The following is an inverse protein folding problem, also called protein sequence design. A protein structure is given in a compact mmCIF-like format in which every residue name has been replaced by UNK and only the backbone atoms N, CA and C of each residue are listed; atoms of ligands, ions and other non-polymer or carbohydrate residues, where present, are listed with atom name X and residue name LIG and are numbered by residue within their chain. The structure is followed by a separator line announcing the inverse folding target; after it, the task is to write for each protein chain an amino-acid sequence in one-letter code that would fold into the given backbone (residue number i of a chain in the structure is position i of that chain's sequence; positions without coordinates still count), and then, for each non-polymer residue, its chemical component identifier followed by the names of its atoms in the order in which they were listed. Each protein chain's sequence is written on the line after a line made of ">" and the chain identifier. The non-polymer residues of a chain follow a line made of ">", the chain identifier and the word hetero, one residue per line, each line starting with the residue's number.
data_IF_394964188937
#
_entry.id   IF_394964188937
#
_cell.length_a   1.000
_cell.length_b   1.000
_cell.length_c   1.000
_cell.angle_alpha   90.00
_cell.angle_beta   90.00
_cell.angle_gamma   90.00
#
_symmetry.space_group_name_H-M   'P 1'
#
loop_
_entity.id
_entity.type
_entity.pdbx_description
1 polymer ?
#
# COMPACT_ATOMS: atom_id res chain seq x y z
N UNK A 1 67.80 -28.32 7.00
CA UNK A 1 66.73 -26.86 8.21
C UNK A 1 66.62 -26.16 6.69
N UNK A 2 65.30 -26.07 6.56
CA UNK A 2 64.87 -24.42 6.29
C UNK A 2 63.17 -24.44 5.74
N UNK A 3 62.42 -24.07 6.78
CA UNK A 3 60.91 -24.11 6.94
C UNK A 3 60.75 -22.78 6.18
N UNK A 4 60.13 -22.50 5.25
CA UNK A 4 59.63 -21.01 4.86
C UNK A 4 58.09 -20.70 5.52
N UNK A 5 57.95 -19.75 6.25
CA UNK A 5 56.64 -19.71 6.67
C UNK A 5 56.10 -18.30 5.44
N UNK A 6 55.31 -18.92 4.75
CA UNK A 6 54.37 -17.86 3.69
C UNK A 6 53.05 -17.51 4.86
N UNK A 7 53.42 -15.25 5.17
CA UNK A 7 52.47 -15.05 5.62
C UNK A 7 51.62 -14.87 4.56
N UNK A 8 50.35 -15.24 4.86
CA UNK A 8 48.91 -14.54 3.64
C UNK A 8 48.24 -12.83 4.44
N UNK A 9 48.84 -11.87 3.62
CA UNK A 9 48.41 -10.61 4.44
C UNK A 9 46.95 -10.33 3.80
N UNK A 10 45.35 -10.77 4.55
CA UNK A 10 44.23 -10.68 3.81
C UNK A 10 44.48 -8.89 4.14
N UNK A 11 43.68 -8.14 3.33
CA UNK A 11 43.16 -6.75 3.25
C UNK A 11 42.09 -6.81 2.74
N UNK A 12 41.45 -6.53 3.71
CA UNK A 12 39.54 -6.57 3.60
C UNK A 12 39.47 -5.21 3.14
N UNK A 13 38.90 -5.05 2.12
CA UNK A 13 38.21 -3.67 1.98
C UNK A 13 36.13 -3.86 2.12
N UNK A 14 36.46 -3.25 3.68
CA UNK A 14 35.54 -3.06 3.97
C UNK A 14 33.88 -1.74 2.95
N UNK A 15 33.77 -2.56 1.89
CA UNK A 15 32.91 -1.83 0.95
C UNK A 15 31.55 -1.35 1.54
N UNK A 16 31.71 0.31 2.35
CA UNK A 16 30.27 1.18 2.90
C UNK A 16 29.77 1.00 1.28
N UNK A 17 28.65 0.44 1.28
CA UNK A 17 27.34 0.13 0.35
C UNK A 17 26.37 1.27 1.37
N UNK A 18 26.32 2.78 0.57
CA UNK A 18 25.14 3.34 1.27
C UNK A 18 23.80 2.97 0.43
N UNK A 19 22.73 2.21 1.32
CA UNK A 19 21.65 1.87 0.89
C UNK A 19 20.56 2.72 0.70
N UNK A 20 20.13 3.03 -0.48
CA UNK A 20 18.82 4.60 -0.27
C UNK A 20 17.85 3.70 0.19
N UNK A 21 17.75 4.26 1.49
CA UNK A 21 16.55 4.14 2.28
C UNK A 21 15.47 4.36 1.40
N UNK A 22 14.28 3.76 1.45
CA UNK A 22 13.19 3.77 1.13
C UNK A 22 12.18 4.37 2.04
N UNK A 23 11.34 5.00 1.71
CA UNK A 23 10.29 5.68 2.48
C UNK A 23 9.32 4.58 3.15
N UNK A 24 8.75 4.29 4.44
CA UNK A 24 7.71 3.88 5.08
C UNK A 24 6.90 4.94 5.43
N UNK A 25 5.71 3.82 4.70
CA UNK A 25 4.11 5.24 5.04
C UNK A 25 3.54 4.78 5.90
N UNK A 26 3.58 5.26 6.88
CA UNK A 26 2.67 4.81 8.12
C UNK A 26 0.99 5.61 8.77
N UNK A 27 0.20 5.26 8.10
CA UNK A 27 -1.47 5.70 8.54
C UNK A 27 -1.34 5.98 9.53
N UNK A 28 -1.61 7.53 9.76
CA UNK A 28 -1.81 8.82 10.94
C UNK A 28 -3.44 8.84 10.95
N UNK A 29 -4.01 9.11 10.14
CA UNK A 29 -5.51 9.01 10.41
C UNK A 29 -6.54 9.05 8.99
N UNK A 30 -7.88 8.94 9.13
CA UNK A 30 -8.87 9.11 7.78
C UNK A 30 -9.89 10.17 8.11
N UNK A 31 -9.70 10.92 7.35
CA UNK A 31 -11.17 12.04 7.73
C UNK A 31 -11.72 12.13 6.23
N UNK A 32 -12.95 11.97 6.35
CA UNK A 32 -13.81 12.06 5.26
C UNK A 32 -13.52 11.81 3.52
N UNK A 33 -12.52 10.22 3.45
CA UNK A 33 -12.71 9.98 2.52
C UNK A 33 -10.79 10.17 1.74
N UNK A 34 -10.02 11.02 3.18
CA UNK A 34 -8.43 11.49 2.91
C UNK A 34 -8.54 10.54 3.71
N UNK A 35 -7.02 9.75 3.51
CA UNK A 35 -5.83 8.91 4.11
C UNK A 35 -4.83 9.96 4.35
N UNK A 36 -4.66 10.20 5.59
CA UNK A 36 -3.72 11.17 6.43
C UNK A 36 -2.20 10.11 6.26
N UNK A 37 -1.23 10.15 5.98
CA UNK A 37 -0.30 9.38 5.98
C UNK A 37 1.16 9.73 6.77
N UNK A 38 2.02 9.46 7.67
CA UNK A 38 3.40 9.85 7.98
C UNK A 38 4.06 9.36 7.13
N UNK A 39 5.00 10.09 6.17
CA UNK A 39 6.35 9.80 5.38
C UNK A 39 7.85 9.95 6.23
N UNK A 40 8.53 9.14 6.70
CA UNK A 40 9.42 8.93 7.10
C UNK A 40 11.01 8.06 6.22
N UNK A 41 12.22 8.62 6.15
CA UNK A 41 12.67 8.52 5.47
C UNK A 41 14.07 7.83 6.24
N UNK A 42 14.76 6.90 5.67
CA UNK A 42 16.13 6.59 6.65
C UNK A 42 15.66 6.96 8.31
N UNK A 43 14.92 6.17 8.50
CA UNK A 43 14.44 6.00 9.99
C UNK A 43 13.52 7.27 10.61
N UNK A 44 13.83 8.41 10.08
CA UNK A 44 13.71 9.56 10.11
C UNK A 44 12.22 9.97 9.72
N UNK A 45 11.51 10.61 10.78
CA UNK A 45 10.44 11.79 10.15
C UNK A 45 10.73 12.43 9.34
N UNK A 46 9.55 12.78 7.95
CA UNK A 46 9.84 13.76 6.77
C UNK A 46 8.79 14.84 6.51
N UNK A 47 7.81 14.23 6.66
CA UNK A 47 7.10 14.84 6.06
C UNK A 47 5.47 14.33 6.32
N UNK A 48 4.53 14.68 6.16
CA UNK A 48 2.40 14.64 6.29
C UNK A 48 2.26 14.58 5.31
N UNK A 49 1.51 13.66 4.44
CA UNK A 49 0.59 13.28 3.52
C UNK A 49 -1.18 13.37 3.41
N UNK A 50 -1.99 14.16 2.81
CA UNK A 50 -3.27 13.60 2.19
C UNK A 50 -3.21 13.10 1.29
N UNK A 51 -4.16 12.20 1.09
CA UNK A 51 -4.16 11.11 0.03
C UNK A 51 -5.54 11.19 -0.39
N UNK A 52 -6.16 11.32 -1.62
CA UNK A 52 -6.98 11.33 -1.93
C UNK A 52 -7.34 10.68 -3.16
N UNK A 53 -8.39 9.45 -3.86
CA UNK A 53 -8.67 9.23 -4.53
C UNK A 53 -9.83 9.39 -5.15
N UNK A 54 -9.98 9.54 -6.42
CA UNK A 54 -11.10 10.03 -7.86
C UNK A 54 -10.91 10.15 -8.86
N UNK A 55 -11.93 10.19 -9.78
CA UNK A 55 -12.01 10.00 -11.07
C UNK A 55 -10.85 10.56 -11.81
N UNK A 56 -10.48 11.40 -11.37
CA UNK A 56 -8.28 12.51 -11.83
C UNK A 56 -7.51 11.42 -11.11
N UNK A 57 -7.51 10.26 -10.78
CA UNK A 57 -6.69 9.42 -10.12
C UNK A 57 -6.42 9.78 -8.38
N UNK A 58 -5.30 9.61 -8.43
CA UNK A 58 -4.65 9.92 -6.80
C UNK A 58 -3.65 11.45 -6.75
N UNK A 59 -4.65 11.93 -6.17
CA UNK A 59 -4.49 13.45 -5.96
C UNK A 59 -3.31 13.10 -4.26
N UNK A 60 -2.29 13.79 -3.80
CA UNK A 60 -1.55 14.13 -2.79
C UNK A 60 -1.03 15.27 -2.15
N UNK A 61 -1.52 15.89 -1.43
CA UNK A 61 -0.93 16.64 -0.67
C UNK A 61 -0.06 16.47 0.84
N UNK A 62 1.30 17.12 0.54
CA UNK A 62 2.07 17.12 1.13
C UNK A 62 2.54 18.29 2.21
N UNK A 63 2.74 18.17 3.52
CA UNK A 63 3.18 19.08 3.96
C UNK A 63 4.75 18.59 4.63
N UNK A 64 5.95 19.48 4.41
CA UNK A 64 7.46 19.30 5.16
C UNK A 64 7.43 20.10 5.82
N UNK A 65 6.55 20.98 6.78
CA UNK A 65 6.96 21.84 7.55
C UNK A 65 7.17 23.19 6.86
N UNK A 66 7.40 23.44 5.63
CA UNK A 66 7.84 24.65 5.46
C UNK A 66 7.19 24.74 4.14
N UNK A 67 6.87 23.77 3.12
CA UNK A 67 6.22 24.13 2.14
C UNK A 67 5.09 22.69 2.09
N UNK A 68 3.65 23.40 1.27
CA UNK A 68 2.99 22.09 0.58
C UNK A 68 3.36 21.67 -0.72
N UNK A 69 3.01 20.79 -0.88
CA UNK A 69 3.69 19.93 -2.14
C UNK A 69 2.41 19.26 -2.64
N UNK A 70 1.77 19.49 -4.18
CA UNK A 70 0.73 18.56 -4.55
C UNK A 70 0.88 17.69 -5.39
N UNK A 71 0.82 16.31 -5.33
CA UNK A 71 1.30 15.23 -6.82
C UNK A 71 -0.27 15.17 -6.96
N UNK A 72 0.31 15.08 -8.43
CA UNK A 72 -1.39 14.32 -9.06
C UNK A 72 -0.78 12.94 -10.05
N UNK A 73 -1.01 12.40 -11.27
CA UNK A 73 -1.00 11.54 -11.86
C UNK A 73 -0.17 12.08 -13.21
N UNK A 74 0.85 12.06 -13.13
CA UNK A 74 1.78 12.35 -14.38
C UNK A 74 1.58 12.22 -16.00
N UNK A 75 1.92 12.61 -16.89
CA UNK A 75 1.59 13.10 -18.41
C UNK A 75 3.04 12.18 -19.18
N UNK A 76 3.59 10.99 -18.50
CA UNK A 76 4.52 10.35 -18.81
C UNK A 76 5.75 11.09 -18.96
N UNK A 77 5.91 12.59 -18.98
CA UNK A 77 7.31 13.18 -18.80
C UNK A 77 7.98 13.58 -18.03
N UNK A 78 9.12 13.27 -18.10
CA UNK A 78 9.92 13.43 -16.79
C UNK A 78 11.02 14.97 -17.22
N UNK A 79 11.25 15.25 -15.95
CA UNK A 79 11.83 16.68 -15.31
C UNK A 79 10.88 17.61 -15.00
N UNK A 80 11.14 19.21 -15.39
CA UNK A 80 10.24 19.94 -15.07
C UNK A 80 9.06 20.12 -16.63
N UNK A 81 7.99 20.76 -16.35
CA UNK A 81 7.06 21.20 -17.24
C UNK A 81 5.95 22.02 -16.67
N UNK A 82 5.57 23.02 -17.36
CA UNK A 82 4.52 23.87 -17.15
C UNK A 82 3.29 23.20 -17.08
N UNK A 83 2.25 23.56 -16.16
CA UNK A 83 0.70 23.11 -15.65
C UNK A 83 -0.14 24.26 -15.41
N UNK A 84 -1.30 23.96 -14.97
CA UNK A 84 -2.31 24.41 -14.37
C UNK A 84 -2.74 23.41 -13.11
N UNK A 85 -3.01 24.37 -11.95
CA UNK A 85 -3.94 24.27 -11.08
C UNK A 85 -4.87 24.84 -10.89
N UNK A 86 -6.62 24.56 -10.59
CA UNK A 86 -7.31 25.30 -10.65
C UNK A 86 -8.64 24.57 -9.65
N UNK A 87 -8.68 25.88 -8.61
CA UNK A 87 -9.46 25.54 -7.02
C UNK A 87 -10.87 26.51 -7.30
N UNK A 88 -11.95 25.76 -7.86
CA UNK A 88 -12.68 26.69 -8.46
C UNK A 88 -12.62 26.93 -9.66
N UNK A 89 -12.61 27.93 -9.81
CA UNK A 89 -12.69 29.18 -10.49
C UNK A 89 -11.33 29.79 -10.27
N UNK A 90 -10.54 29.65 -9.71
CA UNK A 90 -8.85 30.43 -9.70
C UNK A 90 -8.32 29.15 -10.30
N UNK A 91 -7.43 30.04 -11.18
CA UNK A 91 -6.26 28.91 -11.92
C UNK A 91 -5.40 29.58 -12.15
N UNK A 92 -4.02 28.92 -11.37
CA UNK A 92 -2.82 29.33 -11.14
C UNK A 92 -1.58 28.39 -11.79
N UNK A 93 -0.53 29.10 -12.51
CA UNK A 93 0.30 28.39 -13.37
C UNK A 93 1.25 27.82 -12.27
N UNK A 94 1.45 26.58 -12.59
CA UNK A 94 2.85 25.89 -11.84
C UNK A 94 3.87 24.68 -12.54
N UNK A 95 5.14 25.02 -11.92
CA UNK A 95 6.06 24.32 -12.92
C UNK A 95 6.01 22.54 -11.94
N UNK A 96 5.49 22.17 -12.78
CA UNK A 96 5.64 20.54 -12.14
C UNK A 96 6.90 19.66 -12.51
N UNK A 97 7.18 18.94 -11.49
CA UNK A 97 8.49 17.86 -11.64
C UNK A 97 7.55 16.86 -11.76
N UNK A 98 8.70 15.84 -12.42
CA UNK A 98 8.56 13.94 -12.65
C UNK A 98 9.80 13.57 -12.56
N UNK A 99 10.18 12.47 -12.12
CA UNK A 99 11.07 11.70 -11.89
C UNK A 99 11.02 10.96 -13.19
N UNK A 100 9.66 10.31 -13.63
CA UNK A 100 9.49 8.87 -14.23
C UNK A 100 8.45 8.78 -14.80
N UNK A 101 7.59 10.18 -15.47
CA UNK A 101 6.70 10.19 -16.00
C UNK A 101 5.19 9.48 -15.07
N UNK A 102 4.99 9.19 -14.22
CA UNK A 102 3.99 8.56 -13.68
C UNK A 102 3.37 9.37 -12.62
N UNK A 103 4.03 10.27 -11.79
CA UNK A 103 3.79 11.38 -11.09
C UNK A 103 4.05 12.60 -11.07
N UNK A 104 3.61 13.94 -11.33
CA UNK A 104 3.61 15.49 -11.23
C UNK A 104 3.69 15.95 -10.14
N UNK A 105 4.52 16.80 -9.75
CA UNK A 105 4.28 17.02 -8.17
C UNK A 105 4.67 18.50 -7.98
N UNK A 106 4.53 19.81 -7.66
CA UNK A 106 4.90 20.98 -7.53
C UNK A 106 4.30 21.46 -6.04
N UNK A 107 5.33 22.75 -5.88
CA UNK A 107 5.20 23.08 -4.50
C UNK A 107 3.87 24.41 -5.11
N UNK A 108 3.22 24.18 -3.81
CA UNK A 108 1.91 25.02 -4.03
C UNK A 108 2.51 26.13 -2.99
N UNK A 109 1.54 26.97 -3.34
CA UNK A 109 1.60 28.96 -2.94
C UNK A 109 0.51 28.57 -1.37
N UNK A 110 0.98 29.48 -0.70
CA UNK A 110 -0.22 29.35 0.74
C UNK A 110 -1.30 29.70 -0.30
N UNK A 111 -1.82 30.60 -0.98
CA UNK A 111 -3.34 30.74 -1.49
C UNK A 111 -3.90 30.04 -1.71
N UNK A 112 -3.37 29.07 -2.56
CA UNK A 112 -4.06 27.98 -2.96
C UNK A 112 -4.34 26.84 -2.32
N UNK A 113 -3.99 26.65 -1.29
CA UNK A 113 -3.52 26.23 0.12
C UNK A 113 -5.03 26.27 0.42
N UNK A 114 -4.93 27.64 0.97
CA UNK A 114 -6.69 28.34 1.66
C UNK A 114 -7.30 28.15 0.73
N UNK A 115 -7.29 28.49 -0.81
CA UNK A 115 -8.66 27.78 -1.89
C UNK A 115 -8.57 26.80 -1.98
N UNK A 116 -7.93 25.74 -1.49
CA UNK A 116 -8.46 24.26 -1.48
C UNK A 116 -8.90 23.63 -0.02
N UNK A 117 -8.84 24.21 1.07
CA UNK A 117 -9.47 24.26 2.48
C UNK A 117 -10.49 24.70 2.03
N UNK A 118 -11.37 25.80 1.58
CA UNK A 118 -12.61 26.35 1.08
C UNK A 118 -13.17 26.01 -0.13
N UNK A 119 -12.67 25.43 -0.64
CA UNK A 119 -13.24 24.94 -2.29
C UNK A 119 -13.42 23.97 -2.37
N UNK A 120 -14.09 23.61 -3.47
CA UNK A 120 -15.18 22.67 -3.71
C UNK A 120 -14.47 21.52 -4.76
N UNK A 121 -14.16 21.52 -5.64
CA UNK A 121 -13.45 20.90 -6.50
C UNK A 121 -11.51 21.56 -7.02
N UNK A 122 -10.69 20.33 -6.84
CA UNK A 122 -9.91 20.92 -7.68
C UNK A 122 -9.40 20.00 -8.99
N UNK A 123 -8.90 20.94 -9.96
CA UNK A 123 -8.36 20.47 -11.21
C UNK A 123 -6.64 20.59 -11.51
N UNK A 124 -5.96 19.87 -12.17
CA UNK A 124 -4.86 20.18 -12.56
C UNK A 124 -5.27 19.98 -13.90
N UNK A 125 -4.03 21.04 -14.93
CA UNK A 125 -4.54 20.69 -16.46
C UNK A 125 -2.90 20.61 -16.63
N UNK A 126 -2.55 19.23 -17.26
CA UNK A 126 -1.50 19.21 -17.52
C UNK A 126 -1.63 18.59 -19.57
N UNK A 127 -0.65 18.19 -20.07
CA UNK A 127 -0.76 18.07 -21.55
C UNK A 127 -1.64 16.80 -21.99
N UNK A 128 -1.55 15.92 -21.01
CA UNK A 128 -2.57 14.62 -20.82
C UNK A 128 -3.93 15.17 -20.74
N UNK A 129 -4.33 16.50 -20.42
CA UNK A 129 -5.91 16.72 -20.23
C UNK A 129 -5.99 17.24 -19.07
N UNK A 130 -7.40 17.38 -18.37
CA UNK A 130 -7.70 17.83 -17.06
C UNK A 130 -7.97 16.47 -16.34
N UNK A 131 -7.25 16.53 -15.14
CA UNK A 131 -7.81 15.56 -13.99
C UNK A 131 -8.77 16.57 -12.93
N UNK A 132 -9.72 16.16 -12.48
CA UNK A 132 -10.49 16.76 -11.48
C UNK A 132 -10.68 15.96 -9.85
N UNK A 133 -10.29 16.48 -8.82
CA UNK A 133 -11.30 15.73 -7.61
C UNK A 133 -12.36 16.93 -7.11
N UNK A 134 -13.30 16.13 -6.03
CA UNK A 134 -14.30 16.29 -5.30
C UNK A 134 -13.10 16.74 -3.92
N UNK A 135 -13.45 18.06 -3.35
CA UNK A 135 -12.69 18.64 -2.14
C UNK A 135 -13.40 18.54 -0.93
N UNK A 136 -14.59 17.19 -1.09
CA UNK A 136 -14.95 17.00 0.67
C UNK A 136 -14.45 16.91 1.80
N UNK A 137 -14.10 17.15 2.89
CA UNK A 137 -13.42 16.93 3.78
C UNK A 137 -11.52 17.76 3.73
N UNK A 138 -11.48 18.33 2.80
CA UNK A 138 -10.28 18.76 2.44
C UNK A 138 -9.83 19.54 3.75
N UNK A 139 -10.46 20.43 3.95
CA UNK A 139 -9.95 21.06 5.29
C UNK A 139 -9.81 20.49 6.90
N UNK A 140 -10.35 19.45 6.86
CA UNK A 140 -10.25 19.08 8.11
C UNK A 140 -8.86 17.95 7.48
N UNK A 141 -8.79 17.56 6.49
CA UNK A 141 -7.75 16.56 6.24
C UNK A 141 -6.53 17.42 6.09
N UNK A 142 -6.21 18.52 5.51
CA UNK A 142 -5.27 19.44 5.57
C UNK A 142 -4.58 19.43 6.75
N UNK A 143 -5.90 20.15 8.13
CA UNK A 143 -5.72 20.49 9.49
C UNK A 143 -5.11 19.02 10.27
N UNK A 144 -5.14 17.66 10.08
CA UNK A 144 -5.23 16.17 10.31
C UNK A 144 -3.58 16.22 10.02
N UNK A 145 -2.99 16.56 8.37
CA UNK A 145 -1.50 16.38 8.25
C UNK A 145 -0.61 17.21 8.56
N UNK A 146 -1.08 18.57 8.99
CA UNK A 146 -0.56 19.38 9.69
C UNK A 146 -0.12 19.19 11.75
N UNK A 147 -1.46 18.88 11.84
CA UNK A 147 -1.44 17.66 13.49
C UNK A 147 -0.32 16.85 13.18
N UNK A 148 -0.25 15.75 12.48
CA UNK A 148 0.49 14.65 12.19
C UNK A 148 1.96 15.28 11.96
N UNK A 149 2.47 16.32 11.26
CA UNK A 149 3.46 16.87 11.47
C UNK A 149 4.05 17.33 12.37
N UNK A 150 2.97 18.67 13.24
CA UNK A 150 3.84 18.77 14.58
C UNK A 150 3.93 17.27 15.57
N UNK A 151 2.97 16.15 15.18
CA UNK A 151 3.35 15.36 15.85
C UNK A 151 5.08 14.33 15.68
N UNK A 152 5.07 14.95 14.51
CA UNK A 152 5.98 14.34 14.17
C UNK A 152 5.66 12.41 13.39
N UNK A 153 4.71 12.25 13.07
CA UNK A 153 4.08 10.90 12.31
C UNK A 153 3.49 10.69 13.52
N UNK A 154 3.89 10.51 15.04
CA UNK A 154 3.30 9.85 16.39
C UNK A 154 1.73 10.27 15.71
N UNK A 155 0.59 9.01 16.13
CA UNK A 155 -0.33 9.34 15.84
C UNK A 155 -1.10 10.18 17.53
N UNK A 156 -2.32 10.76 17.55
CA UNK A 156 -2.63 11.55 18.28
C UNK A 156 -2.68 10.47 19.55
N UNK A 157 -2.30 10.76 20.89
CA UNK A 157 -2.92 10.11 22.28
C UNK A 157 -4.83 10.37 21.47
N UNK A 158 -5.31 9.31 21.32
CA UNK A 158 -6.59 9.43 20.74
C UNK A 158 -7.39 9.88 21.98
N UNK A 159 -7.63 11.25 22.46
CA UNK A 159 -8.29 11.50 23.68
C UNK A 159 -9.42 10.54 23.84
N UNK A 160 -8.88 9.46 25.02
CA UNK A 160 -10.10 8.35 25.19
C UNK A 160 -11.51 9.29 25.31
N UNK A 161 -11.93 9.10 23.90
CA UNK A 161 -13.31 9.43 24.07
C UNK A 161 -14.18 8.61 25.07
N UNK A 162 -14.35 8.69 26.12
CA UNK A 162 -15.11 8.00 26.95
C UNK A 162 -15.87 7.35 26.70
N UNK A 163 -14.98 5.99 26.27
CA UNK A 163 -15.61 4.57 25.53
C UNK A 163 -17.32 4.44 25.88
N UNK A 164 -17.91 5.28 24.60
CA UNK A 164 -19.13 4.98 24.72
C UNK A 164 -19.62 3.61 25.27
N UNK A 165 -20.43 3.31 26.17
CA UNK A 165 -20.15 2.18 26.79
C UNK A 165 -20.48 1.41 25.84
N UNK A 166 -19.36 0.36 25.40
CA UNK A 166 -19.54 -0.93 24.54
C UNK A 166 -20.65 -1.60 24.58
N UNK A 167 -21.42 -1.05 23.99
CA UNK A 167 -22.88 -1.62 23.94
C UNK A 167 -22.39 -3.45 23.28
N UNK A 168 -21.66 -4.06 24.36
CA UNK A 168 -21.62 -5.17 24.02
C UNK A 168 -23.09 -6.12 22.92
N UNK A 169 -22.67 -6.26 21.73
CA UNK A 169 -23.64 -6.65 21.01
C UNK A 169 -24.57 -8.09 21.53
N UNK A 170 -25.54 -8.26 22.22
CA UNK A 170 -25.89 -9.23 22.66
C UNK A 170 -26.00 -9.67 21.20
N UNK A 171 -25.25 -11.47 21.29
CA UNK A 171 -24.91 -11.95 20.36
C UNK A 171 -25.65 -12.60 19.22
N UNK A 172 -26.33 -10.91 18.34
CA UNK A 172 -27.86 -10.55 17.50
C UNK A 172 -27.43 -10.12 17.07
N UNK A 173 -28.30 -11.01 15.41
CA UNK A 173 -27.68 -10.91 14.16
C UNK A 173 -27.83 -9.56 13.86
N UNK A 174 -26.53 -9.62 12.61
CA UNK A 174 -26.65 -8.01 11.55
C UNK A 174 -27.48 -7.24 11.44
N UNK A 175 -27.03 -6.36 11.47
CA UNK A 175 -28.63 -4.96 10.54
C UNK A 175 -28.20 -5.77 9.25
N UNK A 176 -30.15 -5.75 8.90
CA UNK A 176 -30.31 -5.75 7.54
C UNK A 176 -30.43 -7.53 7.46
N UNK A 177 -30.60 -8.35 8.72
CA UNK A 177 -30.65 -10.00 8.74
C UNK A 177 -28.80 -10.87 8.36
N UNK A 178 -28.05 -9.97 7.50
CA UNK A 178 -26.91 -10.55 7.54
C UNK A 178 -26.29 -11.87 9.03
N UNK A 179 -25.34 -12.93 8.41
CA UNK A 179 -24.90 -13.33 8.72
C UNK A 179 -23.64 -12.92 9.26
N UNK A 180 -23.34 -12.73 10.70
CA UNK A 180 -22.07 -12.49 11.41
C UNK A 180 -20.82 -13.08 10.50
N UNK A 181 -19.73 -12.48 10.70
CA UNK A 181 -18.75 -13.66 10.04
C UNK A 181 -18.19 -14.35 11.03
N UNK A 182 -17.63 -15.58 10.17
CA UNK A 182 -17.47 -17.17 11.13
C UNK A 182 -16.46 -17.29 12.00
N UNK A 183 -14.70 -16.26 11.58
CA UNK A 183 -13.93 -16.32 12.22
C UNK A 183 -14.02 -14.74 13.41
N UNK A 184 -14.29 -13.70 12.86
CA UNK A 184 -14.44 -12.67 13.67
C UNK A 184 -15.69 -12.12 14.74
N UNK A 185 -16.85 -12.67 13.76
CA UNK A 185 -17.86 -12.51 14.73
C UNK A 185 -18.84 -10.77 14.09
N UNK A 186 -18.20 -10.50 13.42
CA UNK A 186 -18.20 -9.13 12.71
C UNK A 186 -19.37 -9.03 11.92
N UNK A 187 -20.06 -7.99 11.32
CA UNK A 187 -20.66 -8.12 10.33
C UNK A 187 -20.44 -7.42 9.18
N UNK A 188 -20.66 -7.85 8.06
CA UNK A 188 -19.53 -7.98 6.47
C UNK A 188 -19.83 -6.35 6.20
N UNK A 189 -21.25 -5.84 6.18
CA UNK A 189 -21.26 -4.44 6.08
C UNK A 189 -20.18 -3.09 7.28
N UNK A 190 -20.22 -3.28 8.48
CA UNK A 190 -19.57 -3.09 9.13
C UNK A 190 -18.06 -3.01 8.78
N UNK A 191 -17.90 -4.60 9.05
CA UNK A 191 -16.56 -5.47 8.18
C UNK A 191 -15.92 -4.12 7.45
N UNK A 192 -16.68 -4.21 6.26
CA UNK A 192 -16.47 -3.61 5.05
C UNK A 192 -15.70 -2.09 4.84
N UNK A 193 -16.68 -1.58 5.27
CA UNK A 193 -16.26 0.47 6.14
C UNK A 193 -15.06 0.12 6.70
N UNK A 194 -15.15 -0.52 8.00
CA UNK A 194 -14.09 -0.23 8.89
C UNK A 194 -12.64 -0.76 8.39
N UNK A 195 -12.32 -1.58 7.47
CA UNK A 195 -11.03 -2.63 7.27
C UNK A 195 -10.90 -2.50 5.86
N UNK A 196 -11.92 -2.74 4.80
CA UNK A 196 -11.41 -2.87 3.64
C UNK A 196 -12.05 -1.77 2.78
N UNK A 197 -12.11 -0.41 3.44
CA UNK A 197 -11.87 1.01 2.36
C UNK A 197 -11.52 1.19 1.19
N UNK A 198 -11.85 0.59 0.13
CA UNK A 198 -11.42 0.62 -1.25
C UNK A 198 -12.57 1.07 -1.85
N UNK A 199 -12.26 2.47 -2.79
CA UNK A 199 -13.36 3.12 -3.18
C UNK A 199 -12.95 2.34 -4.98
N UNK A 200 -14.16 1.41 -4.83
CA UNK A 200 -14.09 0.47 -5.55
C UNK A 200 -13.00 -0.80 -6.18
N UNK A 201 -13.32 -2.04 -6.33
CA UNK A 201 -12.49 -2.82 -7.44
C UNK A 201 -12.61 -2.76 -8.40
N UNK A 202 -12.07 -1.51 -8.93
CA UNK A 202 -12.72 -1.21 -10.69
C UNK A 202 -11.74 -1.65 -11.34
N UNK A 203 -10.67 -1.89 -10.82
CA UNK A 203 -9.49 -2.60 -11.59
C UNK A 203 -9.50 -4.10 -12.35
N UNK A 204 -10.65 -4.59 -11.44
CA UNK A 204 -11.02 -5.94 -11.52
C UNK A 204 -12.27 -6.27 -11.94
N UNK A 205 -12.59 -6.84 -13.41
CA UNK A 205 -14.01 -7.35 -13.77
C UNK A 205 -14.08 -8.16 -13.30
N UNK A 206 -15.98 -8.06 -12.49
CA UNK A 206 -16.42 -9.28 -12.04
C UNK A 206 -17.65 -10.15 -13.24
N UNK A 207 -17.60 -11.53 -13.53
CA UNK A 207 -17.77 -11.91 -14.57
C UNK A 207 -19.70 -11.51 -14.35
N UNK A 208 -20.89 -11.31 -15.08
CA UNK A 208 -21.79 -11.15 -15.41
C UNK A 208 -22.81 -11.83 -14.23
N UNK A 209 -23.12 -11.33 -13.31
CA UNK A 209 -23.86 -11.70 -11.82
C UNK A 209 -22.90 -12.27 -11.18
N UNK A 210 -22.18 -11.93 -10.73
CA UNK A 210 -20.76 -11.46 -9.48
C UNK A 210 -21.40 -10.26 -8.84
N UNK A 211 -21.07 -10.78 -7.53
CA UNK A 211 -20.64 -9.57 -6.86
C UNK A 211 -19.35 -9.23 -5.92
N UNK A 212 -18.53 -8.43 -4.95
CA UNK A 212 -18.10 -8.53 -4.28
C UNK A 212 -18.79 -8.64 -2.83
N UNK A 213 -17.86 -9.48 -2.08
CA UNK A 213 -18.64 -9.34 -1.14
C UNK A 213 -17.76 -9.43 0.05
N UNK A 214 -17.74 -9.51 2.01
CA UNK A 214 -16.57 -9.30 2.48
C UNK A 214 -16.82 -11.08 2.79
N UNK A 215 -15.03 -11.37 3.25
CA UNK A 215 -14.86 -12.97 3.69
C UNK A 215 -13.46 -12.60 4.25
N UNK A 216 -12.97 -13.97 5.13
CA UNK A 216 -12.10 -13.52 5.94
C UNK A 216 -11.72 -15.33 6.08
N UNK A 217 -10.69 -15.50 6.82
CA UNK A 217 -9.89 -16.88 6.78
C UNK A 217 -9.35 -17.08 8.11
N UNK A 218 -9.39 -18.12 8.65
CA UNK A 218 -8.47 -17.59 10.12
C UNK A 218 -6.50 -17.75 9.96
N UNK A 219 -6.11 -17.13 10.51
CA UNK A 219 -4.56 -17.19 10.32
C UNK A 219 -3.42 -17.43 11.27
N UNK A 220 -2.92 -18.20 10.97
CA UNK A 220 -1.55 -18.43 12.18
C UNK A 220 -1.82 -18.44 13.54
N UNK A 221 -2.94 -18.25 14.11
CA UNK A 221 -3.37 -18.57 15.71
C UNK A 221 -4.61 -18.29 15.81
N UNK A 222 -5.42 -18.17 16.57
CA UNK A 222 -6.78 -17.74 17.51
C UNK A 222 -7.55 -16.60 17.17
N UNK A 223 -6.24 -15.84 17.62
CA UNK A 223 -6.90 -14.25 17.33
C UNK A 223 -6.29 -13.49 16.36
N UNK A 224 -5.85 -14.24 15.15
CA UNK A 224 -5.64 -13.71 13.77
C UNK A 224 -6.76 -13.85 12.51
N UNK A 225 -6.84 -12.87 11.60
CA UNK A 225 -7.71 -13.43 10.68
C UNK A 225 -7.30 -12.55 9.55
N UNK A 226 -7.29 -13.28 8.35
CA UNK A 226 -7.21 -12.40 7.25
C UNK A 226 -8.40 -12.10 6.18
N UNK A 227 -9.13 -10.65 6.62
CA UNK A 227 -10.28 -10.23 5.57
C UNK A 227 -9.99 -9.56 4.25
N UNK A 228 -10.81 -10.11 3.24
CA UNK A 228 -10.67 -9.35 1.79
C UNK A 228 -12.28 -9.87 1.28
N UNK A 229 -12.20 -8.76 0.14
CA UNK A 229 -13.14 -8.84 -0.59
C UNK A 229 -13.16 -10.28 -1.68
N UNK A 230 -14.09 -10.88 -1.65
CA UNK A 230 -14.50 -12.31 -2.31
C UNK A 230 -15.11 -12.11 -3.33
N UNK A 231 -15.17 -12.77 -4.31
CA UNK A 231 -16.59 -12.46 -5.63
C UNK A 231 -17.77 -13.54 -5.07
N UNK A 232 -18.30 -13.17 -4.91
CA UNK A 232 -19.99 -14.44 -4.87
C UNK A 232 -20.84 -14.36 -5.97
N UNK A 233 -20.67 -15.86 -6.86
CA UNK A 233 -21.32 -16.13 -7.53
C UNK A 233 -22.56 -17.19 -7.67
N UNK A 234 -23.81 -17.11 -8.01
CA UNK A 234 -24.62 -17.68 -7.93
C UNK A 234 -24.86 -18.49 -6.35
N UNK A 235 -24.61 -17.46 -5.56
CA UNK A 235 -24.51 -17.85 -4.28
C UNK A 235 -22.99 -18.90 -3.68
N UNK A 236 -22.13 -18.97 -4.51
CA UNK A 236 -20.91 -19.14 -4.41
C UNK A 236 -20.07 -18.40 -3.72
N UNK A 237 -18.98 -17.85 -2.48
CA UNK A 237 -18.30 -17.42 -2.38
C UNK A 237 -16.85 -17.71 -2.24
N UNK A 238 -16.27 -17.03 -3.39
CA UNK A 238 -14.36 -17.58 -3.10
C UNK A 238 -14.32 -17.53 -1.61
N UNK A 239 -13.10 -18.18 -1.64
CA UNK A 239 -12.64 -18.55 -0.63
C UNK A 239 -11.04 -18.83 -0.53
N UNK A 240 -10.37 -17.74 0.30
CA UNK A 240 -8.56 -18.10 0.29
C UNK A 240 -8.36 -19.23 1.35
N UNK A 241 -7.63 -20.16 1.07
CA UNK A 241 -7.58 -21.57 1.96
C UNK A 241 -6.18 -21.73 2.60
N UNK A 242 -5.50 -21.36 3.92
CA UNK A 242 -3.99 -21.24 4.53
C UNK A 242 -3.73 -22.23 4.41
N UNK A 243 -2.76 -22.34 3.98
CA UNK A 243 -1.35 -23.16 4.67
C UNK A 243 0.12 -22.78 4.90
N UNK A 244 0.87 -23.36 5.89
CA UNK A 244 1.80 -22.57 6.31
C UNK A 244 3.11 -23.84 6.06
N UNK A 245 4.06 -23.60 5.83
CA UNK A 245 5.75 -23.98 6.12
C UNK A 245 6.73 -23.45 6.89
N UNK A 246 7.72 -23.85 6.60
CA UNK A 246 8.98 -23.86 7.49
C UNK A 246 9.53 -22.81 6.35
N UNK A 247 8.63 -21.99 5.88
CA UNK A 247 9.09 -21.12 4.75
C UNK A 247 8.41 -19.51 4.82
N UNK A 248 7.34 -19.92 4.92
CA UNK A 248 6.53 -18.67 5.54
C UNK A 248 5.09 -19.68 5.35
N UNK A 249 4.29 -18.43 4.82
CA UNK A 249 2.55 -19.65 4.54
C UNK A 249 2.01 -19.21 2.72
N UNK A 250 0.91 -20.24 2.54
CA UNK A 250 0.31 -19.66 0.99
C UNK A 250 -1.28 -19.82 1.39
N UNK A 251 -1.52 -18.97 0.80
CA UNK A 251 -2.82 -18.95 0.75
C UNK A 251 -3.38 -19.11 -0.97
N UNK A 252 -4.57 -19.96 -1.49
CA UNK A 252 -5.07 -19.76 -2.54
C UNK A 252 -6.44 -19.67 -2.30
N UNK A 253 -7.11 -18.52 -3.58
CA UNK A 253 -8.32 -18.67 -3.55
C UNK A 253 -9.24 -19.79 -4.04
N UNK A 254 -10.05 -20.67 -3.80
CA UNK A 254 -11.08 -21.76 -4.54
C UNK A 254 -10.95 -21.56 -5.47
N UNK A 255 -10.83 -20.70 -6.75
CA UNK A 255 -10.88 -21.05 -8.11
C UNK A 255 -9.49 -21.27 -8.48
N UNK A 256 -8.41 -21.20 -7.80
CA UNK A 256 -6.89 -21.17 -8.22
C UNK A 256 -6.18 -19.92 -8.87
N UNK A 257 -7.34 -19.27 -9.14
CA UNK A 257 -6.56 -17.56 -10.08
C UNK A 257 -6.13 -16.77 -9.15
N UNK A 258 -5.86 -16.48 -7.30
CA UNK A 258 -5.24 -15.82 -6.95
C UNK A 258 -4.47 -16.89 -5.78
N UNK A 259 -3.07 -16.38 -5.92
CA UNK A 259 -1.90 -17.55 -4.83
C UNK A 259 -1.29 -16.34 -4.32
N UNK A 260 -1.23 -16.19 -3.36
CA UNK A 260 -0.78 -15.13 -1.94
C UNK A 260 0.41 -16.14 -1.20
N UNK A 261 1.40 -15.98 -1.47
CA UNK A 261 3.02 -16.02 -0.77
C UNK A 261 3.00 -15.13 0.59
N UNK A 262 3.18 -15.71 1.72
CA UNK A 262 3.52 -14.65 3.05
C UNK A 262 4.80 -15.55 3.49
N UNK A 263 5.72 -13.75 4.23
CA UNK A 263 6.61 -14.51 4.85
C UNK A 263 6.99 -13.64 5.67
N UNK A 264 7.45 -14.01 7.14
CA UNK A 264 7.41 -12.94 8.28
C UNK A 264 8.72 -12.19 7.85
N UNK A 265 8.91 -10.75 8.09
CA UNK A 265 9.69 -9.78 7.60
C UNK A 265 10.71 -9.27 9.17
N UNK A 266 11.53 -8.74 8.66
CA UNK A 266 12.27 -7.72 10.10
C UNK A 266 11.79 -6.86 10.10
N UNK A 267 11.11 -6.40 10.77
CA UNK A 267 10.69 -4.73 11.64
C UNK A 267 11.49 -3.69 11.09
N UNK A 268 13.01 -3.82 11.66
CA UNK A 268 14.12 -3.22 11.12
C UNK A 268 14.27 -3.25 9.48
N UNK A 269 14.27 -3.81 8.73
CA UNK A 269 14.10 -4.21 7.58
C UNK A 269 13.57 -4.86 6.61
N UNK A 270 12.16 -4.84 6.47
CA UNK A 270 11.26 -5.38 5.95
C UNK A 270 11.31 -6.09 4.25
N UNK A 271 11.93 -4.59 3.94
CA UNK A 271 12.23 -5.10 2.42
C UNK A 271 13.46 -5.47 1.82
N UNK A 272 14.39 -5.67 2.92
CA UNK A 272 15.41 -6.62 2.34
C UNK A 272 15.13 -8.06 2.78
N UNK A 273 14.59 -8.28 3.77
CA UNK A 273 13.56 -9.62 3.97
C UNK A 273 12.91 -9.92 3.28
N UNK A 274 12.01 -9.37 2.35
CA UNK A 274 11.23 -9.67 0.82
C UNK A 274 12.30 -10.09 0.16
N UNK A 275 13.42 -9.30 -0.58
CA UNK A 275 14.03 -8.92 -1.39
C UNK A 275 15.25 -10.30 -1.08
N UNK A 276 15.78 -10.54 -0.09
CA UNK A 276 16.40 -11.92 0.54
C UNK A 276 15.47 -12.92 0.07
N UNK A 277 14.31 -13.61 0.62
CA UNK A 277 13.42 -14.36 0.00
C UNK A 277 13.34 -14.53 -1.28
N UNK A 278 13.06 -13.60 -1.95
CA UNK A 278 12.79 -13.51 -3.61
C UNK A 278 14.24 -14.35 -3.96
N UNK A 279 15.30 -13.16 -3.62
CA UNK A 279 16.56 -13.46 -4.64
C UNK A 279 16.40 -15.19 -4.44
N UNK A 280 16.28 -16.17 -3.21
CA UNK A 280 16.50 -17.00 -3.14
C UNK A 280 16.37 -18.28 -3.60
N UNK A 281 15.08 -17.82 -4.66
CA UNK A 281 14.13 -19.00 -5.59
C UNK A 281 14.96 -18.56 -6.76
N UNK A 282 15.38 -17.67 -7.14
CA UNK A 282 16.27 -17.20 -8.44
C UNK A 282 17.80 -18.19 -8.59
N UNK A 283 17.72 -19.40 -9.64
CA UNK A 283 18.36 -20.19 -9.88
C UNK A 283 19.80 -19.39 -10.38
N UNK A 284 19.91 -18.62 -11.66
CA UNK A 284 20.56 -17.56 -11.83
C UNK A 284 21.59 -16.67 -11.32
N UNK A 285 22.68 -16.83 -10.63
CA UNK A 285 23.38 -16.57 -10.05
C UNK A 285 23.63 -14.75 -9.90
N UNK A 286 23.75 -14.28 -11.52
CA UNK A 286 24.12 -12.97 -11.93
C UNK A 286 22.49 -12.58 -11.82
N UNK A 287 21.50 -12.83 -12.48
CA UNK A 287 20.42 -12.20 -11.95
C UNK A 287 19.86 -12.54 -10.14
N UNK A 288 20.11 -13.42 -9.67
CA UNK A 288 19.97 -13.34 -8.19
C UNK A 288 20.30 -11.97 -7.60
N UNK A 289 22.16 -11.65 -7.88
CA UNK A 289 22.28 -9.97 -7.44
C UNK A 289 21.98 -8.56 -8.04
N UNK A 290 21.14 -8.88 -9.11
CA UNK A 290 20.98 -7.72 -10.14
C UNK A 290 19.30 -7.35 -9.66
N UNK A 291 18.78 -8.18 -9.51
CA UNK A 291 17.06 -8.19 -9.35
C UNK A 291 17.05 -7.63 -7.73
N UNK A 292 16.07 -6.58 -7.37
CA UNK A 292 16.07 -5.75 -6.88
C UNK A 292 14.52 -5.27 -6.22
N UNK A 293 14.42 -5.22 -4.86
CA UNK A 293 12.45 -4.94 -4.65
C UNK A 293 12.41 -3.31 -4.85
N UNK A 294 11.46 -2.90 -5.62
CA UNK A 294 11.25 -1.55 -6.06
C UNK A 294 10.02 -0.96 -6.04
N UNK A 295 9.82 -0.21 -5.06
CA UNK A 295 8.53 0.43 -4.48
C UNK A 295 8.14 0.68 -5.69
N UNK A 296 6.26 0.87 -5.91
CA UNK A 296 5.77 1.38 -7.28
C UNK A 296 5.52 2.65 -6.72
N UNK A 297 4.63 3.51 -7.81
CA UNK A 297 4.39 4.57 -7.65
C UNK A 297 3.52 5.36 -6.55
N UNK A 298 2.74 4.17 -6.29
CA UNK A 298 1.26 4.28 -4.95
C UNK A 298 2.38 4.48 -3.82
N UNK A 299 3.08 3.67 -3.77
CA UNK A 299 4.10 3.60 -2.37
C UNK A 299 3.60 2.12 -1.80
N UNK A 300 2.68 1.26 -2.19
CA UNK A 300 1.75 0.46 -1.40
C UNK A 300 1.80 -0.56 -1.97
N UNK A 301 2.56 -1.03 -3.41
CA UNK A 301 2.97 -2.36 -4.09
C UNK A 301 5.00 -2.59 -4.19
N UNK A 302 5.21 -3.43 -4.39
CA UNK A 302 6.54 -3.50 -4.41
C UNK A 302 7.00 -4.92 -5.75
N UNK A 303 7.80 -4.36 -6.65
CA UNK A 303 8.15 -5.42 -7.50
C UNK A 303 9.49 -5.53 -7.69
N UNK A 304 9.86 -7.08 -7.86
CA UNK A 304 11.00 -7.33 -7.76
C UNK A 304 11.61 -7.46 -9.12
N UNK A 305 12.63 -6.77 -9.28
CA UNK A 305 12.65 -6.56 -10.84
C UNK A 305 14.15 -5.99 -11.00
N UNK A 306 14.52 -6.06 -12.49
CA UNK A 306 16.15 -5.71 -12.95
C UNK A 306 16.02 -4.68 -12.85
N UNK A 307 16.73 -3.24 -12.61
CA UNK A 307 17.57 -2.17 -12.61
C UNK A 307 16.77 -1.63 -13.72
N UNK A 308 16.22 -0.32 -14.38
CA UNK A 308 15.81 0.39 -15.39
C UNK A 308 16.46 0.38 -16.55
N UNK A 309 18.00 0.20 -16.39
CA UNK A 309 18.57 0.61 -17.44
C UNK A 309 18.46 -0.74 -18.19
N UNK A 310 18.61 -2.00 -17.65
CA UNK A 310 18.60 -3.65 -17.94
C UNK A 310 16.95 -3.72 -18.76
N UNK A 311 16.26 -3.51 -17.87
CA UNK A 311 14.88 -3.95 -18.11
C UNK A 311 14.66 -2.96 -19.70
N UNK A 312 14.84 -1.65 -19.90
CA UNK A 312 15.11 -1.18 -20.99
C UNK A 312 15.94 -1.86 -22.17
N UNK A 313 16.80 -2.38 -21.80
CA UNK A 313 17.40 -3.07 -23.04
C UNK A 313 17.13 -4.38 -23.42
N UNK A 314 16.04 -5.37 -22.30
CA UNK A 314 15.99 -6.55 -22.29
C UNK A 314 14.15 -5.84 -23.52
N UNK A 315 13.45 -5.17 -23.07
CA UNK A 315 12.16 -4.71 -23.88
C UNK A 315 12.65 -4.78 -25.64
N UNK A 316 13.47 -4.04 -25.61
CA UNK A 316 14.08 -3.79 -26.69
C UNK A 316 14.72 -5.03 -27.57
N UNK A 317 14.83 -6.22 -26.81
CA UNK A 317 15.49 -7.25 -27.49
C UNK A 317 14.62 -8.30 -27.49
N UNK A 318 13.17 -8.38 -26.97
CA UNK A 318 11.62 -9.07 -26.52
C UNK A 318 10.85 -9.06 -25.54
N UNK A 319 9.87 -9.48 -25.53
CA UNK A 319 9.09 -9.55 -23.58
C UNK A 319 9.96 -10.22 -23.09
N UNK A 320 10.00 -9.25 -22.08
CA UNK A 320 10.50 -9.51 -20.34
C UNK A 320 9.57 -9.66 -19.36
N UNK A 321 10.26 -10.83 -18.18
CA UNK A 321 8.74 -10.62 -16.83
C UNK A 321 9.38 -12.02 -16.31
N UNK A 322 10.63 -12.90 -16.70
CA UNK A 322 10.71 -13.90 -15.91
C UNK A 322 12.56 -14.15 -15.28
N UNK A 323 12.82 -13.03 -15.54
CA UNK A 323 14.30 -12.50 -15.10
C UNK A 323 14.60 -12.63 -13.67
N UNK A 324 13.78 -12.41 -12.69
CA UNK A 324 13.82 -12.20 -11.22
C UNK A 324 12.95 -13.20 -11.11
N UNK A 325 12.43 -14.63 -11.57
CA UNK A 325 12.27 -15.94 -10.51
C UNK A 325 10.88 -15.82 -10.39
N UNK A 326 10.16 -17.05 -9.66
CA UNK A 326 8.71 -16.67 -9.62
C UNK A 326 8.32 -15.55 -8.49
N UNK A 327 8.92 -15.14 -7.92
CA UNK A 327 8.17 -13.86 -6.96
C UNK A 327 9.21 -12.77 -7.98
N UNK A 328 9.78 -12.44 -8.92
CA UNK A 328 9.10 -11.00 -10.02
C UNK A 328 8.08 -10.40 -10.81
N UNK A 329 7.76 -9.72 -11.35
CA UNK A 329 7.42 -9.37 -12.12
C UNK A 329 7.29 -9.73 -12.96
N UNK A 330 6.38 -10.95 -13.00
CA UNK A 330 5.80 -11.87 -14.32
C UNK A 330 4.59 -11.53 -15.49
N UNK A 331 3.69 -10.99 -14.64
CA UNK A 331 2.44 -10.08 -14.97
C UNK A 331 1.96 -8.78 -14.57
N UNK A 332 1.34 -7.89 -15.02
CA UNK A 332 0.97 -6.54 -14.51
C UNK A 332 0.53 -6.71 -13.30
N UNK A 333 0.09 -7.78 -12.88
CA UNK A 333 -1.10 -8.06 -11.49
C UNK A 333 -0.42 -8.94 -10.64
N UNK A 334 1.12 -8.81 -11.10
CA UNK A 334 1.98 -9.54 -9.69
C UNK A 334 2.53 -8.69 -8.93
N UNK A 335 2.31 -8.33 -7.69
CA UNK A 335 3.18 -7.46 -7.26
C UNK A 335 3.57 -8.15 -4.97
N UNK A 336 4.10 -7.69 -4.76
CA UNK A 336 4.65 -7.61 -3.25
C UNK A 336 3.89 -6.53 -2.81
N UNK A 337 3.33 -6.78 -1.16
CA UNK A 337 2.41 -6.22 -0.44
C UNK A 337 3.51 -5.86 1.27
N UNK A 338 3.90 -5.06 1.93
CA UNK A 338 4.43 -5.45 3.14
C UNK A 338 3.48 -4.59 4.05
N UNK A 339 2.85 -5.54 5.43
CA UNK A 339 2.27 -5.28 6.15
C UNK A 339 1.76 -6.72 7.63
N UNK A 340 1.35 -6.32 8.50
CA UNK A 340 1.00 -6.69 9.56
C UNK A 340 2.16 -7.99 10.00
N UNK A 341 4.21 -7.57 9.68
CA UNK A 341 4.55 -7.98 10.57
C UNK A 341 5.11 -8.86 9.29
N UNK A 342 4.56 -8.88 7.43
CA UNK A 342 4.47 -9.72 7.03
C UNK A 342 4.82 -9.58 5.49
N UNK A 343 5.88 -10.08 4.62
CA UNK A 343 5.49 -9.60 3.16
C UNK A 343 5.10 -10.85 2.26
N UNK A 344 3.93 -10.13 1.86
CA UNK A 344 2.87 -11.09 1.06
C UNK A 344 2.97 -10.76 -0.53
N UNK A 345 3.38 -11.67 -0.90
CA UNK A 345 3.42 -11.96 -2.89
C UNK A 345 2.24 -12.47 -3.43
N UNK A 346 1.27 -11.54 -4.02
CA UNK A 346 0.56 -12.05 -4.62
C UNK A 346 0.57 -12.20 -6.66
N UNK A 347 0.25 -13.44 -6.36
CA UNK A 347 0.27 -13.74 -8.02
C UNK A 347 -1.17 -13.99 -8.44
N UNK A 348 -1.70 -13.32 -9.27
CA UNK A 348 -3.06 -13.29 -9.69
C UNK A 348 -2.95 -13.24 -10.80
N UNK A 349 -3.68 -14.77 -11.74
CA UNK A 349 -4.13 -14.96 -13.30
C UNK A 349 -3.93 -13.90 -13.83
N UNK A 350 -3.59 -14.29 -15.12
CA UNK A 350 -3.66 -13.46 -16.18
C UNK A 350 -5.37 -13.02 -16.75
N UNK A 351 -6.31 -13.71 -16.21
CA UNK A 351 -7.56 -13.43 -16.66
C UNK A 351 -8.02 -11.77 -16.00
N UNK A 352 -8.90 -11.29 -16.41
CA UNK A 352 -9.44 -10.36 -16.16
C UNK A 352 -10.40 -10.11 -15.16
N UNK A 353 -10.46 -11.33 -14.57
CA UNK A 353 -11.60 -11.50 -12.90
C UNK A 353 -10.45 -11.96 -12.17
N UNK A 354 -10.87 -11.60 -10.89
CA UNK A 354 -9.65 -11.96 -9.57
C UNK A 354 -11.32 -12.89 -8.67
N UNK A 355 -11.17 -13.66 -8.21
CA UNK A 355 -12.11 -14.20 -7.32
C UNK A 355 -12.06 -13.76 -5.84
N UNK A 356 -10.57 -12.90 -5.73
CA UNK A 356 -10.35 -12.38 -4.34
C UNK A 356 -9.41 -11.71 -5.05
N UNK A 357 -9.94 -10.18 -4.08
CA UNK A 357 -9.65 -8.63 -4.79
C UNK A 357 -8.43 -8.19 -4.00
N UNK A 358 -6.63 -8.85 -4.53
CA UNK A 358 -5.87 -8.75 -4.04
C UNK A 358 -5.44 -7.43 -3.01
N UNK A 359 -5.88 -5.68 -3.42
CA UNK A 359 -5.88 -5.18 -2.66
C UNK A 359 -6.85 -4.80 -1.31
N UNK A 360 -7.54 -5.90 -0.99
CA UNK A 360 -8.83 -5.51 -0.06
C UNK A 360 -7.82 -6.50 0.87
N UNK A 361 -7.21 -7.18 0.46
CA UNK A 361 -6.65 -8.16 2.44
C UNK A 361 -5.87 -7.72 2.61
N UNK A 362 -6.12 -7.50 3.83
CA UNK A 362 -5.99 -7.33 4.91
C UNK A 362 -5.54 -8.27 6.63
N UNK A 363 -4.51 -8.23 7.02
CA UNK A 363 -4.29 -8.89 8.20
C UNK A 363 -4.73 -8.60 9.67
N UNK A 364 -6.30 -8.75 10.15
CA UNK A 364 -7.10 -8.42 11.55
C UNK A 364 -6.14 -9.41 12.38
N UNK A 365 -5.80 -8.41 13.81
CA UNK A 365 -5.83 -9.25 14.98
C UNK A 365 -6.58 -8.99 16.18
N UNK A 366 -6.76 -9.65 17.00
CA UNK A 366 -7.80 -9.55 18.27
C UNK A 366 -7.27 -8.88 19.13
N UNK A 367 -7.85 -7.54 19.81
CA UNK A 367 -6.53 -7.42 20.85
C UNK A 367 -7.69 -6.74 22.20
N UNK A 368 -7.96 -7.27 22.76
CA UNK A 368 -8.65 -6.54 24.62
C UNK A 368 -8.12 -5.44 25.33
N UNK A 369 -7.48 -4.61 24.32
CA UNK A 369 -6.86 -3.39 24.90
C UNK A 369 -7.74 -2.31 25.77
N UNK A 370 -9.59 -2.36 24.93
CA UNK A 370 -10.60 -0.88 25.43
C UNK A 370 -10.30 -0.42 24.67
N UNK A 371 -9.40 -0.16 23.48
CA UNK A 371 -9.19 0.99 22.66
C UNK A 371 -10.36 0.99 21.72
N UNK A 372 -11.14 2.31 21.41
CA UNK A 372 -12.28 2.69 20.87
C UNK A 372 -12.10 2.74 19.24
N UNK A 373 -10.85 2.16 18.96
CA UNK A 373 -10.91 2.65 17.73
C UNK A 373 -10.13 0.98 16.61
N UNK A 374 -10.96 0.18 17.57
CA UNK A 374 -11.33 -0.97 17.63
C UNK A 374 -12.52 -1.65 16.93
N UNK A 375 -12.69 -2.12 15.71
CA UNK A 375 -14.00 -2.55 15.86
C UNK A 375 -14.39 -4.09 16.27
N UNK A 376 -15.59 -4.66 17.41
CA UNK A 376 -15.71 -5.04 18.68
C UNK A 376 -13.98 -5.79 18.63
N UNK A 377 -12.73 -5.51 18.93
CA UNK A 377 -11.57 -5.71 19.58
C UNK A 377 -10.70 -6.61 18.85
N UNK A 378 -11.21 -5.89 17.09
CA UNK A 378 -10.81 -6.33 15.87
C UNK A 378 -9.86 -4.92 15.21
N UNK A 379 -8.93 -5.21 14.79
CA UNK A 379 -7.93 -3.99 14.44
C UNK A 379 -6.77 -4.23 13.43
N UNK A 380 -6.78 -4.01 12.43
CA UNK A 380 -5.76 -3.92 11.43
C UNK A 380 -4.19 -4.52 12.30
N UNK A 381 -3.61 -5.02 11.69
CA UNK A 381 -2.18 -5.54 11.79
C UNK A 381 -1.11 -4.28 11.22
N UNK A 382 -1.31 -2.74 11.29
CA UNK A 382 0.14 -2.27 10.96
C UNK A 382 1.21 -2.50 11.08
N UNK A 383 2.48 -2.97 10.86
CA UNK A 383 3.44 -3.50 11.60
C UNK A 383 4.25 -3.07 12.82
N UNK A 384 4.29 -3.53 13.61
CA UNK A 384 4.90 -2.94 14.95
C UNK A 384 6.33 -2.16 14.84
N UNK A 385 6.65 -1.89 14.12
CA UNK A 385 8.15 -1.29 14.93
C UNK A 385 8.70 -1.29 16.29
#
# INVERSE_FOLDING_TARGET
>A
MAVLAAAAISVGLSGVFAGVAVAATDRYAKVEGWTIVAVSRDGGFRSCRAALRGRGGRLGLTYTGRAWIVSVPGDGRIGKFDGNLTVDDMSDAFRFRSGNGKRASARVRPHVIDGIRAGRRLSATLNAGEMAWSLGGSAAALSAVEECFARKGRAAPVAQRPAAPAKRRTAGACPRGEKPLPVTGLCPAEAREAFLSMDDPEDYRLEPGCRWVVNETPFAGRDEAVMYLATECKGRTAKLDFSADNRGFRMNSSAGDVKITGITVDAADPEKSVQRFARQAIEDKRRRRDCTLQMDDDGERYNLDLPPAEVARLSAEGPYGWECGPYGTRDDASHWRIFGGYGWHFEVGQDAYASVSPESVRLLHHVNDGNSDSLDGWRIQYGDR
#
